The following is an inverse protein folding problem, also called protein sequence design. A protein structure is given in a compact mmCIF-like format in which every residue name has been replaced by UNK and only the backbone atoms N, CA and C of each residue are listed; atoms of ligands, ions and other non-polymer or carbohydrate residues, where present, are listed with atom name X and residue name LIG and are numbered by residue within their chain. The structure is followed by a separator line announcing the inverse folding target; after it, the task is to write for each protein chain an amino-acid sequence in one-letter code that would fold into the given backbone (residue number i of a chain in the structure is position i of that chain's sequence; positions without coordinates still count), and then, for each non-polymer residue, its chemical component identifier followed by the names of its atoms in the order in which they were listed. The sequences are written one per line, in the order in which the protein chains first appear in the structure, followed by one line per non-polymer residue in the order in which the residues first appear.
data_IF_440755526735
#
_entry.id   IF_440755526735
#
_cell.length_a   1.000
_cell.length_b   1.000
_cell.length_c   1.000
_cell.angle_alpha   90.00
_cell.angle_beta   90.00
_cell.angle_gamma   90.00
#
_symmetry.space_group_name_H-M   'P 1'
#
loop_
_entity.id
_entity.type
_entity.pdbx_description
1 polymer ?
#
# COMPACT_ATOMS: atom_id res chain seq x y z
N UNK A 1 2.83 72.24 22.35
CA UNK A 1 2.97 70.70 22.45
C UNK A 1 3.05 70.23 23.53
N UNK A 2 2.65 69.58 24.62
CA UNK A 2 2.53 68.55 25.23
C UNK A 2 3.73 68.75 26.69
N UNK A 3 2.86 69.70 27.55
CA UNK A 3 2.39 68.67 29.04
C UNK A 3 3.23 67.79 29.84
N UNK A 4 4.05 68.28 30.68
CA UNK A 4 4.87 68.46 31.71
C UNK A 4 4.03 67.01 32.38
N UNK A 5 3.73 65.76 32.41
CA UNK A 5 3.54 64.43 33.08
C UNK A 5 4.61 64.13 34.61
N UNK A 6 4.78 64.36 35.59
CA UNK A 6 5.10 63.73 36.34
C UNK A 6 4.02 62.05 36.47
N UNK A 7 5.08 61.31 35.69
CA UNK A 7 4.60 60.10 35.80
C UNK A 7 4.03 59.56 37.26
N UNK A 8 2.85 58.99 37.51
CA UNK A 8 2.58 58.88 39.22
C UNK A 8 2.98 57.14 39.29
N UNK A 9 3.86 57.08 40.91
CA UNK A 9 3.37 55.72 41.25
C UNK A 9 3.34 54.28 40.62
N UNK A 10 4.34 53.74 39.61
CA UNK A 10 4.39 52.75 39.23
C UNK A 10 5.72 52.14 38.78
N UNK A 11 6.59 52.49 40.17
CA UNK A 11 7.95 52.49 40.46
C UNK A 11 8.15 51.76 42.23
N UNK A 12 6.95 51.59 42.74
CA UNK A 12 7.69 51.05 44.19
C UNK A 12 6.70 49.75 44.41
N UNK A 13 5.94 49.33 43.41
CA UNK A 13 5.29 47.62 43.75
C UNK A 13 5.74 46.55 43.09
N UNK A 14 6.99 46.81 42.43
CA UNK A 14 7.89 45.37 42.18
C UNK A 14 8.76 44.58 43.27
N UNK A 15 8.92 44.84 44.14
CA UNK A 15 9.91 44.16 45.41
C UNK A 15 9.22 43.42 45.94
N UNK A 16 8.02 43.45 46.30
CA UNK A 16 7.21 42.24 47.30
C UNK A 16 6.37 41.28 45.96
N UNK A 17 7.33 40.31 45.35
CA UNK A 17 6.50 39.16 44.74
C UNK A 17 5.62 38.62 46.13
N UNK A 18 4.66 38.76 46.40
CA UNK A 18 4.07 37.84 47.16
C UNK A 18 4.18 36.23 47.14
N UNK A 19 4.99 35.95 47.65
CA UNK A 19 5.25 34.42 47.68
C UNK A 19 4.10 33.78 48.06
N UNK A 20 3.16 33.29 47.11
CA UNK A 20 1.92 32.50 47.66
C UNK A 20 2.63 31.55 48.03
N UNK A 21 2.80 31.09 49.04
CA UNK A 21 3.39 30.35 49.78
C UNK A 21 1.97 28.74 49.89
N UNK A 22 1.99 28.36 48.41
CA UNK A 22 1.30 26.64 48.38
C UNK A 22 1.45 25.40 49.14
N UNK A 23 0.85 25.01 49.52
CA UNK A 23 1.64 23.60 50.00
C UNK A 23 2.24 22.42 48.34
N UNK A 24 3.45 22.10 48.48
CA UNK A 24 3.75 21.08 47.27
C UNK A 24 2.85 20.14 46.82
N UNK A 25 3.43 20.17 45.28
CA UNK A 25 2.44 19.38 44.20
C UNK A 25 2.25 17.95 44.27
N UNK A 26 1.37 17.56 45.24
CA UNK A 26 0.53 16.28 46.14
C UNK A 26 0.43 16.45 47.49
N UNK A 27 1.33 17.28 48.02
CA UNK A 27 0.60 17.49 49.73
C UNK A 27 -0.81 17.96 49.22
N UNK A 28 -2.28 17.39 50.21
CA UNK A 28 -3.55 17.99 50.76
C UNK A 28 -3.37 18.56 51.96
N UNK A 29 -2.61 18.49 52.89
CA UNK A 29 -2.15 19.76 53.65
C UNK A 29 -1.18 19.62 54.24
N UNK A 30 -0.51 20.53 54.48
CA UNK A 30 0.81 20.93 54.92
C UNK A 30 1.18 22.09 55.99
N UNK A 31 2.39 22.26 56.52
CA UNK A 31 2.59 23.34 57.75
C UNK A 31 3.88 23.24 57.67
N UNK A 32 4.29 24.33 58.44
CA UNK A 32 5.97 24.88 58.46
C UNK A 32 5.75 26.42 58.27
N UNK A 33 6.95 27.70 58.40
CA UNK A 33 6.85 28.48 58.10
C UNK A 33 7.14 29.34 56.42
N UNK A 34 7.00 28.26 55.86
CA UNK A 34 7.11 28.07 53.91
C UNK A 34 6.20 27.10 53.48
N UNK A 35 5.17 26.74 54.07
CA UNK A 35 3.92 25.61 53.94
C UNK A 35 5.06 24.61 53.07
N UNK A 36 6.31 23.65 53.69
CA UNK A 36 7.00 23.16 53.12
C UNK A 36 6.80 21.40 53.72
N UNK A 37 6.69 21.58 55.03
CA UNK A 37 6.44 20.22 55.98
C UNK A 37 4.97 19.50 55.43
N UNK A 38 4.71 18.50 54.68
CA UNK A 38 3.73 17.52 54.38
C UNK A 38 3.22 17.12 55.68
N UNK A 39 1.86 17.30 55.95
CA UNK A 39 1.05 16.81 56.72
C UNK A 39 0.23 15.59 56.35
N UNK A 40 0.02 16.06 55.18
CA UNK A 40 -1.29 14.96 54.48
C UNK A 40 -0.90 14.55 52.83
N UNK A 41 -1.18 13.64 52.28
CA UNK A 41 -1.31 13.70 51.16
C UNK A 41 -2.29 12.92 50.48
N UNK A 42 -2.21 13.54 48.95
CA UNK A 42 -3.21 13.45 48.20
C UNK A 42 -3.54 11.55 47.78
N UNK A 43 -4.45 11.29 47.62
CA UNK A 43 -4.19 9.73 47.03
C UNK A 43 -3.39 9.51 46.01
N UNK A 44 -2.84 8.18 46.37
CA UNK A 44 -2.02 7.72 45.27
C UNK A 44 -0.37 8.05 45.84
N UNK A 45 -0.14 8.94 47.28
CA UNK A 45 0.70 9.34 47.42
C UNK A 45 1.08 8.57 48.90
N UNK A 46 2.17 8.63 49.38
CA UNK A 46 2.45 8.31 51.07
C UNK A 46 3.02 8.73 51.59
N UNK A 47 3.39 9.46 53.06
CA UNK A 47 3.90 10.54 53.88
C UNK A 47 5.04 9.78 54.24
N UNK A 48 6.29 10.03 53.58
CA UNK A 48 7.66 10.03 54.12
C UNK A 48 8.90 11.43 54.81
N UNK A 49 8.85 11.16 55.90
CA UNK A 49 9.61 12.51 56.45
C UNK A 49 9.38 13.76 56.17
N UNK A 50 7.87 14.15 56.06
CA UNK A 50 7.04 15.13 55.66
C UNK A 50 7.05 15.37 54.56
N UNK A 51 7.52 14.39 53.31
CA UNK A 51 7.54 14.80 51.80
C UNK A 51 6.60 13.74 51.56
N UNK A 52 5.61 13.67 50.39
CA UNK A 52 4.89 12.69 49.63
C UNK A 52 5.58 12.58 48.57
N UNK A 53 5.67 10.50 48.45
CA UNK A 53 6.53 10.29 48.28
C UNK A 53 5.15 8.65 47.31
N UNK A 54 5.37 9.05 45.93
CA UNK A 54 4.50 8.12 44.88
C UNK A 54 4.64 6.79 45.63
N UNK A 55 3.19 6.25 45.38
CA UNK A 55 3.06 4.79 46.03
C UNK A 55 3.10 4.36 44.50
N UNK A 56 4.10 3.04 44.68
CA UNK A 56 4.17 2.43 43.25
C UNK A 56 3.48 0.92 43.59
N UNK A 57 1.67 1.70 42.79
CA UNK A 57 1.29 -0.05 43.22
C UNK A 57 1.26 -1.50 42.20
N UNK A 58 2.37 -1.00 41.08
CA UNK A 58 2.69 -2.42 40.14
C UNK A 58 3.35 -2.73 41.22
N UNK A 59 4.27 -2.18 42.28
CA UNK A 59 4.78 -3.20 43.38
C UNK A 59 4.11 -4.33 44.49
N UNK A 60 2.86 -3.14 44.36
CA UNK A 60 2.06 -4.20 45.55
C UNK A 60 1.02 -4.81 44.88
N UNK A 61 -0.10 -5.41 45.60
CA UNK A 61 -1.38 -6.15 45.29
C UNK A 61 -2.26 -4.73 44.88
N UNK A 62 -2.14 -4.06 44.88
CA UNK A 62 -2.79 -2.87 44.52
C UNK A 62 -2.99 -3.01 42.59
N UNK A 63 -1.92 -3.14 42.21
CA UNK A 63 -1.52 -2.50 40.53
C UNK A 63 -2.06 -4.32 39.67
N UNK A 64 -3.33 -4.79 40.19
CA UNK A 64 -3.93 -5.36 39.06
C UNK A 64 -4.60 -5.33 37.80
N UNK A 65 -4.00 -5.73 36.86
CA UNK A 65 -3.89 -4.83 35.31
C UNK A 65 -4.66 -6.60 35.00
N UNK A 66 -5.49 -6.28 33.45
CA UNK A 66 -6.45 -7.29 32.74
C UNK A 66 -5.41 -8.02 32.26
N UNK A 67 -5.78 -9.18 32.00
CA UNK A 67 -5.03 -10.48 31.49
C UNK A 67 -4.68 -9.85 29.74
N UNK A 68 -3.32 -10.03 29.40
CA UNK A 68 -2.64 -9.36 28.14
C UNK A 68 -1.90 -7.60 28.69
N UNK A 69 -2.40 -7.37 29.93
CA UNK A 69 -1.45 -6.17 30.07
C UNK A 69 -0.06 -5.95 31.56
N UNK A 70 0.87 -4.85 31.17
CA UNK A 70 0.96 -4.84 32.25
C UNK A 70 0.84 -3.33 32.97
N UNK A 71 1.12 -3.46 34.18
CA UNK A 71 1.14 -1.70 35.14
C UNK A 71 2.55 -1.80 34.75
N UNK A 72 2.13 -0.19 34.81
CA UNK A 72 3.46 0.89 34.58
C UNK A 72 2.57 1.88 35.77
N UNK A 73 3.90 2.32 36.34
CA UNK A 73 3.70 3.25 37.57
C UNK A 73 3.92 4.61 37.05
N UNK A 74 2.61 5.29 37.48
CA UNK A 74 2.39 6.90 37.26
C UNK A 74 2.27 7.47 38.74
N UNK A 75 2.79 8.83 38.18
CA UNK A 75 3.06 9.71 39.61
C UNK A 75 1.31 10.15 40.07
N UNK A 76 1.09 9.85 41.22
CA UNK A 76 -0.16 9.68 42.20
C UNK A 76 -1.19 8.44 41.60
N UNK A 77 -0.96 7.69 40.58
CA UNK A 77 -1.58 6.36 40.06
C UNK A 77 -0.86 5.14 39.13
N UNK A 78 -1.12 4.35 39.00
CA UNK A 78 -0.94 3.14 37.45
C UNK A 78 -1.55 3.75 36.73
N UNK A 79 -1.01 3.08 35.46
CA UNK A 79 -1.88 2.46 34.15
C UNK A 79 -1.99 1.35 33.79
N UNK A 80 -2.70 0.47 33.30
CA UNK A 80 -2.62 -0.78 32.68
C UNK A 80 -2.16 -0.01 31.22
N UNK A 81 -1.14 -1.26 30.72
CA UNK A 81 -0.87 -0.99 29.17
C UNK A 81 -0.94 -2.12 28.60
N UNK A 82 -1.18 -2.31 27.17
CA UNK A 82 -1.01 -3.39 26.78
C UNK A 82 0.95 -4.05 26.47
N UNK A 83 0.71 -4.90 26.25
CA UNK A 83 1.52 -6.25 26.53
C UNK A 83 2.58 -5.67 24.90
N UNK A 84 3.56 -6.33 24.31
CA UNK A 84 3.83 -6.52 22.93
C UNK A 84 3.11 -7.68 22.46
N UNK A 85 2.79 -6.98 21.19
CA UNK A 85 1.63 -8.00 19.62
C UNK A 85 2.09 -9.60 19.93
N UNK A 86 3.38 -9.42 20.23
CA UNK A 86 4.00 -10.54 19.83
C UNK A 86 3.67 -11.54 21.12
N UNK A 87 3.10 -11.34 22.09
CA UNK A 87 3.08 -11.96 22.95
C UNK A 87 1.60 -12.10 23.84
N UNK A 88 1.60 -13.01 24.77
CA UNK A 88 0.34 -13.75 24.87
C UNK A 88 0.47 -13.45 26.31
N UNK A 89 0.38 -12.55 26.69
CA UNK A 89 0.71 -11.81 28.11
C UNK A 89 2.17 -11.65 28.63
N UNK A 90 2.41 -10.84 29.66
CA UNK A 90 3.89 -10.26 29.61
C UNK A 90 3.92 -9.69 31.21
N UNK A 91 4.67 -10.35 32.12
CA UNK A 91 5.59 -9.92 33.20
C UNK A 91 6.55 -8.79 33.57
N UNK A 92 5.98 -8.38 34.92
CA UNK A 92 6.70 -7.30 35.23
C UNK A 92 6.56 -6.06 34.79
N UNK A 93 7.14 -4.81 34.92
CA UNK A 93 6.61 -3.48 34.79
C UNK A 93 7.09 -3.09 33.59
N UNK A 94 7.23 -3.83 32.17
CA UNK A 94 7.36 -3.45 30.79
C UNK A 94 6.80 -4.61 30.03
N UNK A 95 6.42 -4.34 28.35
CA UNK A 95 5.69 -5.01 27.12
C UNK A 95 6.71 -6.01 26.65
N UNK A 96 8.53 -5.97 26.96
CA UNK A 96 9.41 -6.75 26.20
C UNK A 96 9.15 -8.18 27.02
N UNK A 97 8.79 -8.35 28.18
CA UNK A 97 9.39 -9.39 29.37
C UNK A 97 7.72 -10.41 28.46
N UNK A 98 7.94 -11.81 27.99
CA UNK A 98 6.73 -12.11 27.63
C UNK A 98 6.02 -13.69 28.69
N UNK A 99 5.10 -13.45 28.95
CA UNK A 99 4.96 -14.79 29.60
C UNK A 99 4.75 -15.88 28.28
N UNK A 100 4.36 -15.86 27.34
CA UNK A 100 4.21 -16.99 26.30
C UNK A 100 4.17 -16.20 25.38
N UNK A 101 4.47 -16.94 23.90
CA UNK A 101 4.65 -15.74 22.57
C UNK A 101 3.37 -16.09 21.38
N UNK A 102 2.62 -15.39 21.16
CA UNK A 102 1.83 -15.63 20.15
C UNK A 102 2.12 -16.68 18.86
N UNK A 103 1.21 -16.97 18.23
CA UNK A 103 1.90 -18.28 17.25
C UNK A 103 2.35 -17.35 15.87
N UNK A 104 3.41 -18.05 15.75
CA UNK A 104 4.48 -17.03 14.53
C UNK A 104 5.96 -16.69 15.18
N UNK A 105 5.69 -16.92 16.79
CA UNK A 105 6.91 -16.52 17.45
C UNK A 105 7.19 -17.28 18.04
N UNK A 106 8.76 -17.19 18.75
CA UNK A 106 9.48 -18.26 19.34
C UNK A 106 9.85 -17.59 20.63
N UNK A 107 10.01 -17.91 21.75
CA UNK A 107 10.12 -17.48 22.75
C UNK A 107 12.40 -17.69 23.04
N UNK A 108 12.78 -16.71 23.42
CA UNK A 108 14.05 -16.23 23.70
C UNK A 108 14.41 -15.86 24.84
N UNK A 109 14.84 -16.67 25.90
CA UNK A 109 15.11 -15.96 27.42
C UNK A 109 13.35 -15.66 27.49
N UNK A 110 13.41 -14.16 27.97
CA UNK A 110 11.79 -13.63 27.97
C UNK A 110 11.28 -12.88 26.87
N UNK A 111 11.81 -12.90 25.98
CA UNK A 111 11.28 -11.93 24.63
C UNK A 111 10.88 -13.14 23.68
N UNK A 112 9.57 -12.55 22.87
CA UNK A 112 8.87 -13.37 21.67
C UNK A 112 9.61 -12.88 20.23
N UNK A 113 10.81 -13.44 19.73
CA UNK A 113 11.13 -13.38 18.05
C UNK A 113 10.25 -13.66 17.49
N UNK A 114 10.09 -13.59 16.01
CA UNK A 114 9.49 -13.56 15.14
C UNK A 114 9.99 -15.12 14.39
N UNK A 115 9.62 -15.92 14.03
CA UNK A 115 10.02 -17.22 13.17
C UNK A 115 10.28 -16.50 12.02
N UNK A 116 11.00 -16.84 10.86
CA UNK A 116 11.35 -16.67 9.89
C UNK A 116 10.77 -17.98 8.94
N UNK A 117 9.59 -18.25 8.66
CA UNK A 117 9.10 -19.49 8.17
C UNK A 117 9.81 -19.37 6.79
N UNK A 118 10.17 -18.15 5.92
CA UNK A 118 10.63 -18.15 4.72
C UNK A 118 12.16 -18.35 4.78
N UNK A 119 12.71 -18.39 5.79
CA UNK A 119 14.14 -19.55 5.89
C UNK A 119 14.06 -20.45 5.48
N UNK A 120 13.13 -20.83 5.49
CA UNK A 120 12.44 -23.06 5.44
C UNK A 120 12.11 -22.82 3.57
N UNK A 121 12.44 -22.59 3.01
CA UNK A 121 11.81 -22.39 1.48
C UNK A 121 10.42 -22.97 1.41
N UNK A 122 11.10 -24.61 1.64
CA UNK A 122 10.02 -25.98 1.12
C UNK A 122 8.74 -25.75 1.97
N UNK A 123 9.26 -25.32 3.48
CA UNK A 123 7.72 -25.44 4.44
C UNK A 123 7.23 -24.03 4.27
N UNK A 124 7.54 -23.00 3.36
CA UNK A 124 7.05 -21.84 3.59
C UNK A 124 5.92 -21.65 2.45
N UNK A 125 6.04 -22.11 1.19
CA UNK A 125 5.16 -21.58 0.41
C UNK A 125 5.38 -23.20 -0.50
N UNK A 126 4.20 -23.56 -1.07
CA UNK A 126 3.49 -24.29 -1.63
C UNK A 126 4.56 -24.35 -3.10
N UNK A 127 4.03 -23.48 -3.98
CA UNK A 127 4.78 -23.44 -5.17
C UNK A 127 6.51 -22.78 -5.46
N UNK A 128 6.95 -23.37 -6.09
CA UNK A 128 8.08 -23.00 -6.82
C UNK A 128 8.16 -21.93 -7.51
N UNK A 129 7.35 -21.13 -7.90
CA UNK A 129 6.76 -19.67 -8.48
C UNK A 129 6.57 -18.64 -7.99
N UNK A 130 6.34 -18.79 -6.23
CA UNK A 130 6.06 -17.94 -5.07
C UNK A 130 7.08 -17.63 -4.18
N UNK A 131 6.76 -15.95 -4.26
CA UNK A 131 7.99 -15.88 -3.45
C UNK A 131 7.23 -15.21 -1.56
N UNK A 132 8.24 -15.97 -1.00
CA UNK A 132 7.79 -15.66 0.84
C UNK A 132 8.35 -14.46 1.10
N UNK A 133 7.30 -13.77 1.75
CA UNK A 133 7.95 -12.27 2.36
C UNK A 133 7.33 -12.49 3.79
N UNK A 134 8.10 -12.40 4.99
CA UNK A 134 8.08 -12.73 5.91
C UNK A 134 7.41 -11.68 6.31
N UNK A 135 6.47 -11.90 7.53
CA UNK A 135 5.94 -10.74 8.37
C UNK A 135 5.87 -10.99 9.72
N UNK A 136 5.87 -9.78 10.92
CA UNK A 136 5.67 -9.95 11.91
C UNK A 136 4.51 -11.16 12.40
N UNK A 137 4.62 -12.09 12.73
CA UNK A 137 3.92 -13.44 13.25
C UNK A 137 3.08 -14.21 12.50
N UNK A 138 3.86 -14.06 10.74
CA UNK A 138 3.27 -14.78 9.75
C UNK A 138 4.30 -14.41 8.88
N UNK A 139 3.74 -15.23 7.22
CA UNK A 139 4.17 -15.16 6.34
C UNK A 139 3.32 -14.93 5.61
N UNK A 140 3.87 -14.45 4.23
CA UNK A 140 2.79 -14.14 2.91
C UNK A 140 3.50 -14.85 1.74
N UNK A 141 2.94 -15.29 0.57
CA UNK A 141 3.36 -16.44 -0.33
C UNK A 141 2.75 -15.20 -1.64
N UNK A 142 3.74 -15.16 -2.00
CA UNK A 142 3.13 -14.18 -3.07
C UNK A 142 3.47 -14.56 -4.78
N UNK A 143 2.76 -14.29 -6.18
CA UNK A 143 3.03 -15.23 -7.10
C UNK A 143 4.71 -14.25 -7.31
N UNK A 144 5.22 -14.66 -8.08
CA UNK A 144 6.90 -14.11 -8.75
C UNK A 144 6.24 -13.25 -9.78
N UNK A 145 6.89 -12.25 -10.08
CA UNK A 145 6.93 -11.48 -11.30
C UNK A 145 6.13 -12.27 -12.26
N UNK A 146 5.36 -11.30 -13.50
CA UNK A 146 4.79 -12.08 -14.52
C UNK A 146 4.25 -13.30 -14.29
N UNK A 147 3.37 -13.61 -12.87
CA UNK A 147 2.52 -14.46 -12.31
C UNK A 147 1.59 -14.01 -12.07
N UNK A 148 0.19 -15.01 -11.88
CA UNK A 148 -1.13 -14.52 -11.16
C UNK A 148 -1.86 -15.49 -10.55
N UNK A 149 -2.30 -15.38 -9.97
CA UNK A 149 -2.83 -16.63 -8.57
C UNK A 149 -4.33 -17.03 -9.32
N UNK A 150 -4.20 -17.93 -9.51
CA UNK A 150 -5.48 -18.69 -10.13
C UNK A 150 -5.75 -19.70 -9.39
N UNK A 151 -6.95 -20.29 -8.60
CA UNK A 151 -7.26 -21.57 -7.54
C UNK A 151 -5.62 -21.98 -7.17
N UNK A 152 -5.51 -21.26 -6.20
CA UNK A 152 -4.32 -21.30 -5.55
C UNK A 152 -2.98 -21.29 -5.81
N UNK A 153 -2.68 -21.75 -7.38
CA UNK A 153 -1.53 -21.80 -8.06
C UNK A 153 -0.98 -20.62 -8.97
N UNK A 154 0.09 -20.39 -8.89
CA UNK A 154 0.22 -19.61 -9.63
C UNK A 154 0.97 -19.66 -11.25
N UNK A 155 -0.29 -19.13 -12.15
CA UNK A 155 0.41 -19.37 -13.54
C UNK A 155 0.77 -17.75 -14.05
N UNK A 156 1.85 -18.54 -15.18
CA UNK A 156 1.99 -17.23 -15.97
C UNK A 156 0.99 -16.06 -16.84
N UNK A 157 1.26 -15.16 -16.13
CA UNK A 157 0.68 -14.24 -17.25
C UNK A 157 0.84 -14.13 -18.50
N UNK A 158 0.25 -14.41 -19.45
CA UNK A 158 0.32 -14.57 -20.74
C UNK A 158 0.23 -13.57 -21.33
N UNK A 159 0.86 -13.08 -21.51
CA UNK A 159 1.22 -11.35 -22.00
C UNK A 159 -0.18 -11.50 -23.24
N UNK A 160 -1.01 -10.39 -23.14
CA UNK A 160 -1.48 -10.06 -24.26
C UNK A 160 -0.87 -10.07 -25.44
N UNK A 161 -1.02 -11.27 -26.32
CA UNK A 161 -0.35 -10.80 -27.43
C UNK A 161 -0.88 -9.90 -28.20
N UNK A 162 0.01 -9.09 -28.01
CA UNK A 162 0.07 -7.50 -28.36
C UNK A 162 0.37 -8.01 -30.01
N UNK A 163 -0.67 -8.24 -30.71
CA UNK A 163 -0.49 -8.12 -32.02
C UNK A 163 0.23 -7.33 -32.65
N UNK A 164 1.52 -6.39 -32.37
CA UNK A 164 2.18 -5.40 -33.36
C UNK A 164 1.16 -5.81 -34.62
N UNK A 165 -0.33 -5.65 -34.78
CA UNK A 165 -0.83 -5.53 -35.71
C UNK A 165 0.37 -4.44 -36.19
N UNK A 166 0.66 -5.11 -37.87
CA UNK A 166 1.65 -4.39 -38.65
C UNK A 166 0.67 -3.37 -39.01
N UNK A 167 1.37 -1.99 -39.57
CA UNK A 167 0.71 -1.51 -39.65
C UNK A 167 -0.54 -0.87 -40.92
N UNK A 168 -0.71 -2.30 -41.73
CA UNK A 168 -1.69 -2.17 -42.72
C UNK A 168 -3.15 -3.53 -41.90
N UNK A 169 -2.87 -3.74 -40.85
CA UNK A 169 -4.13 -4.42 -40.04
C UNK A 169 -5.01 -3.92 -39.73
N UNK A 170 -5.52 -2.35 -40.10
CA UNK A 170 -6.41 -1.67 -40.10
C UNK A 170 -6.98 -1.16 -41.05
N UNK A 171 -6.82 -1.18 -42.05
CA UNK A 171 -7.91 -1.09 -43.38
C UNK A 171 -8.65 -2.32 -43.33
N UNK A 172 -10.01 -1.24 -43.01
CA UNK A 172 -11.24 -2.17 -43.16
C UNK A 172 -11.66 -2.10 -44.31
N UNK A 173 -12.35 -3.13 -44.37
CA UNK A 173 -12.74 -3.74 -45.93
C UNK A 173 -13.09 -2.90 -46.78
N UNK A 174 -13.88 -1.57 -45.95
CA UNK A 174 -15.15 -1.27 -46.52
C UNK A 174 -14.32 -0.14 -46.96
N UNK A 175 -13.17 0.65 -46.67
CA UNK A 175 -12.15 1.34 -47.60
C UNK A 175 -11.54 1.21 -48.71
N UNK A 176 -11.07 -0.15 -48.88
CA UNK A 176 -10.39 -1.31 -49.85
C UNK A 176 -11.76 -0.97 -50.91
N UNK A 177 -12.96 -0.85 -50.76
CA UNK A 177 -14.01 -0.90 -52.16
C UNK A 177 -13.98 0.40 -52.26
N UNK A 178 -13.87 1.64 -51.85
CA UNK A 178 -13.75 2.98 -52.08
C UNK A 178 -12.70 3.23 -53.00
N UNK A 179 -11.47 2.76 -52.61
CA UNK A 179 -10.12 2.87 -53.45
C UNK A 179 -10.21 2.35 -54.98
N UNK A 180 -10.95 1.09 -54.95
CA UNK A 180 -11.14 0.34 -55.68
C UNK A 180 -11.87 0.41 -56.91
N UNK A 181 -13.30 1.45 -56.40
CA UNK A 181 -13.90 2.25 -57.26
C UNK A 181 -13.64 3.18 -57.73
N UNK A 182 -12.86 4.17 -57.01
CA UNK A 182 -11.90 5.47 -57.76
C UNK A 182 -10.95 4.87 -58.67
N UNK A 183 -9.94 3.32 -58.45
CA UNK A 183 -9.17 2.96 -59.92
C UNK A 183 -9.61 2.86 -61.02
N UNK A 184 -11.12 2.30 -61.16
CA UNK A 184 -12.17 1.41 -61.94
C UNK A 184 -12.41 2.91 -62.80
N UNK A 185 -13.45 3.89 -62.13
CA UNK A 185 -13.41 5.48 -62.91
C UNK A 185 -12.04 5.94 -63.77
N UNK A 186 -10.99 6.04 -63.12
CA UNK A 186 -10.00 6.67 -63.55
C UNK A 186 -9.65 5.28 -65.22
N UNK A 187 -9.17 4.40 -64.43
CA UNK A 187 -8.81 2.78 -65.53
C UNK A 187 -10.00 3.65 -67.14
N UNK A 188 -11.76 3.37 -66.32
CA UNK A 188 -12.79 3.80 -67.77
C UNK A 188 -12.89 5.12 -67.89
N UNK A 189 -12.07 6.29 -67.59
CA UNK A 189 -11.79 7.59 -68.16
C UNK A 189 -10.45 7.36 -69.24
N UNK A 190 -9.35 6.51 -68.72
CA UNK A 190 -8.47 6.14 -69.79
C UNK A 190 -8.71 5.38 -70.66
N UNK A 191 -9.59 4.48 -70.79
CA UNK A 191 -9.76 3.82 -71.72
C UNK A 191 -11.11 4.37 -72.52
N UNK A 192 -11.58 4.98 -72.24
CA UNK A 192 -12.54 5.83 -73.33
C UNK A 192 -11.56 7.18 -73.99
N UNK A 193 -10.65 7.62 -73.12
CA UNK A 193 -9.94 8.41 -74.26
C UNK A 193 -9.03 7.81 -75.45
N UNK A 194 -8.37 6.53 -74.82
CA UNK A 194 -7.29 5.76 -75.93
C UNK A 194 -8.54 5.23 -76.55
N UNK A 195 -9.69 4.95 -76.87
CA UNK A 195 -10.84 3.84 -77.47
C UNK A 195 -11.30 5.50 -78.88
N UNK A 196 -11.44 6.68 -78.21
CA UNK A 196 -11.84 7.92 -78.90
C UNK A 196 -10.40 8.56 -79.72
N UNK A 197 -9.42 7.52 -79.98
CA UNK A 197 -8.16 8.41 -80.33
C UNK A 197 -7.80 7.04 -81.20
N UNK A 198 -8.62 5.86 -81.66
CA UNK A 198 -8.36 5.09 -82.40
C UNK A 198 -7.31 4.03 -82.10
N UNK A 199 -6.43 3.74 -80.95
CA UNK A 199 -5.30 2.86 -81.19
C UNK A 199 -5.98 2.08 -80.27
N UNK A 200 -6.43 0.77 -81.65
CA UNK A 200 -6.50 -0.57 -81.36
C UNK A 200 -5.91 -1.51 -81.07
N UNK A 201 -4.33 -0.91 -80.54
CA UNK A 201 -3.26 -2.00 -79.92
C UNK A 201 -3.00 -1.69 -78.41
N UNK A 202 -3.27 -0.73 -77.84
CA UNK A 202 -3.41 -0.05 -76.51
C UNK A 202 -4.29 -0.68 -76.05
N UNK A 203 -5.78 -0.65 -76.73
CA UNK A 203 -7.25 -1.07 -75.99
C UNK A 203 -6.53 -2.77 -75.66
N UNK A 204 -6.25 -3.74 -76.54
CA UNK A 204 -6.41 -4.69 -76.44
C UNK A 204 -5.12 -5.52 -75.30
N UNK A 205 -3.95 -4.54 -75.32
CA UNK A 205 -3.19 -4.78 -74.57
C UNK A 205 -3.91 -4.91 -72.57
N UNK A 206 -4.70 -3.69 -72.93
CA UNK A 206 -5.03 -2.92 -71.49
C UNK A 206 -6.59 -3.85 -71.31
N UNK A 207 -7.03 -4.37 -72.04
CA UNK A 207 -7.88 -5.81 -71.80
C UNK A 207 -7.28 -6.94 -71.64
N UNK A 208 -6.06 -7.51 -71.87
CA UNK A 208 -6.02 -8.28 -71.67
C UNK A 208 -5.10 -8.88 -70.44
N UNK A 209 -4.47 -7.28 -69.75
CA UNK A 209 -4.08 -6.99 -68.60
C UNK A 209 -5.54 -7.16 -67.48
N UNK A 210 -6.22 -6.85 -67.95
CA UNK A 210 -7.66 -6.34 -66.85
C UNK A 210 -8.13 -7.81 -66.89
N UNK A 211 -7.73 -8.82 -67.63
CA UNK A 211 -8.47 -10.17 -67.61
C UNK A 211 -7.60 -11.05 -67.02
N UNK A 212 -5.94 -10.94 -67.40
CA UNK A 212 -4.99 -11.75 -66.33
C UNK A 212 -5.20 -11.45 -64.45
N UNK A 213 -5.46 -9.93 -64.22
CA UNK A 213 -5.90 -9.52 -63.02
C UNK A 213 -6.97 -10.18 -62.36
N UNK A 214 -8.41 -10.02 -63.35
CA UNK A 214 -9.28 -10.54 -62.91
C UNK A 214 -9.53 -12.45 -62.82
N UNK A 215 -8.40 -13.19 -63.61
CA UNK A 215 -8.22 -14.76 -63.62
C UNK A 215 -7.53 -14.94 -62.18
N UNK A 216 -6.56 -13.63 -62.02
CA UNK A 216 -5.35 -13.97 -60.51
C UNK A 216 -6.11 -14.04 -59.73
N UNK A 217 -7.50 -12.79 -59.39
CA UNK A 217 -8.04 -12.50 -58.20
C UNK A 217 -9.18 -13.55 -58.26
N UNK A 218 -9.92 -14.26 -59.33
CA UNK A 218 -10.66 -15.26 -58.94
C UNK A 218 -10.19 -16.75 -59.04
N UNK A 219 -9.11 -16.66 -59.21
CA UNK A 219 -8.10 -17.73 -58.29
C UNK A 219 -7.71 -17.84 -56.72
N UNK A 220 -7.36 -16.48 -56.17
CA UNK A 220 -6.55 -16.41 -55.00
C UNK A 220 -7.99 -16.74 -54.50
N UNK A 221 -8.90 -16.09 -54.85
CA UNK A 221 -10.17 -16.17 -54.02
C UNK A 221 -10.89 -18.08 -54.28
N UNK A 222 -10.95 -18.56 -54.90
CA UNK A 222 -10.96 -19.97 -54.95
C UNK A 222 -10.06 -20.76 -54.27
N UNK A 223 -8.65 -20.45 -54.17
CA UNK A 223 -7.74 -21.32 -53.05
C UNK A 223 -8.11 -21.06 -51.94
N UNK A 224 -8.39 -19.78 -51.37
CA UNK A 224 -9.26 -19.60 -49.51
C UNK A 224 -10.50 -20.29 -49.36
N UNK A 225 -11.34 -20.15 -50.64
CA UNK A 225 -12.53 -21.19 -50.33
C UNK A 225 -12.46 -22.75 -50.04
N UNK A 226 -11.09 -23.21 -51.25
CA UNK A 226 -10.93 -24.53 -50.55
C UNK A 226 -10.34 -24.84 -49.42
N UNK A 227 -9.49 -23.93 -49.11
CA UNK A 227 -8.43 -23.91 -47.83
C UNK A 227 -9.52 -23.91 -46.51
N UNK A 228 -10.64 -22.91 -46.86
CA UNK A 228 -11.33 -22.46 -45.34
C UNK A 228 -12.61 -24.25 -45.66
N UNK A 229 -12.89 -25.21 -46.48
CA UNK A 229 -13.68 -26.30 -46.45
C UNK A 229 -12.89 -27.34 -46.26
N UNK A 230 -11.28 -27.76 -46.25
CA UNK A 230 -10.77 -28.72 -45.94
C UNK A 230 -10.55 -28.24 -44.45
N UNK A 231 -10.32 -27.04 -44.24
CA UNK A 231 -10.23 -27.46 -42.32
C UNK A 231 -10.84 -27.16 -42.02
N UNK A 232 -12.52 -27.26 -42.47
CA UNK A 232 -13.47 -27.62 -41.63
C UNK A 232 -14.12 -28.86 -41.36
N UNK A 233 -13.61 -29.85 -41.34
CA UNK A 233 -14.02 -31.17 -40.56
C UNK A 233 -13.09 -31.64 -39.70
#
# INVERSE_FOLDING_TARGET
MLHRNLLPAAWLCCLFAVQIHSCPDNCSRCSGPENDQCEECRAGWTLHKNACVDIDECGTELGNCPPSSYCFNTEGSFECRDCDPACVGCMGSGPARCRKCASGYRLTGSKCLDVDECSDRVLACHGLDEICTNTAGSFRCDCAEGFIRKDSVCEKKQKPYVQEKGLFEDIRDDEVEVLQQMFFGVVLCALATLAAKGDLVYTSVFMGALAAMAGYWLSDRGDRLLDNFLKGR
#
